data_IF_681594854632
#
_entry.id   IF_681594854632
#
_cell.length_a   1.000
_cell.length_b   1.000
_cell.length_c   1.000
_cell.angle_alpha   90.00
_cell.angle_beta   90.00
_cell.angle_gamma   90.00
#
_symmetry.space_group_name_H-M   'P 1'
#
loop_
_entity.id
_entity.type
_entity.pdbx_description
1 polymer ?
#
# COMPACT_ATOMS: atom_id res chain seq x y z
N UNK A 1 -16.54 -0.84 -11.03
CA UNK A 1 -14.99 -1.33 -10.82
C UNK A 1 -14.47 -2.55 -11.48
N UNK A 2 -13.73 -2.50 -12.29
CA UNK A 2 -12.88 -3.70 -12.58
C UNK A 2 -11.56 -3.94 -12.12
N UNK A 3 -11.07 -4.68 -10.95
CA UNK A 3 -9.74 -5.06 -10.35
C UNK A 3 -9.05 -6.17 -10.83
N UNK A 4 -8.17 -5.98 -11.69
CA UNK A 4 -7.13 -6.93 -11.93
C UNK A 4 -6.75 -7.64 -10.15
N UNK A 5 -6.75 -8.62 -9.72
CA UNK A 5 -6.69 -8.65 -8.56
C UNK A 5 -4.89 -9.94 -8.35
N UNK A 6 -4.75 -10.64 -9.71
CA UNK A 6 -3.80 -10.92 -9.61
C UNK A 6 -2.35 -9.83 -10.27
N UNK A 7 -2.67 -8.94 -10.95
CA UNK A 7 -1.54 -7.59 -10.66
C UNK A 7 -1.43 -6.96 -9.34
N UNK A 8 -2.30 -6.96 -8.74
CA UNK A 8 -2.42 -6.31 -7.76
C UNK A 8 -1.95 -7.22 -6.61
N UNK A 9 -2.08 -8.50 -6.53
CA UNK A 9 -0.67 -9.57 -5.46
C UNK A 9 0.72 -9.79 -6.04
N UNK A 10 0.66 -9.66 -7.61
CA UNK A 10 2.40 -9.22 -8.20
C UNK A 10 2.95 -7.59 -7.68
N UNK A 11 2.41 -7.01 -7.40
CA UNK A 11 2.54 -5.28 -7.05
C UNK A 11 3.04 -5.58 -5.44
N UNK A 12 1.75 -6.45 -4.71
CA UNK A 12 2.38 -6.53 -3.19
C UNK A 12 3.58 -7.59 -2.90
N UNK A 13 3.74 -8.05 -3.61
CA UNK A 13 4.90 -9.15 -3.64
C UNK A 13 6.36 -8.28 -3.90
N UNK A 14 6.28 -7.59 -4.95
CA UNK A 14 7.13 -6.54 -5.42
C UNK A 14 7.34 -5.85 -4.33
N UNK A 15 6.69 -5.09 -3.45
CA UNK A 15 6.78 -4.01 -2.43
C UNK A 15 7.37 -4.61 -1.48
N UNK A 16 7.18 -6.31 -0.96
CA UNK A 16 7.01 -6.50 0.15
C UNK A 16 9.05 -7.29 -0.53
N UNK A 17 9.34 -7.44 -1.50
CA UNK A 17 10.46 -7.50 -1.61
C UNK A 17 11.35 -6.49 -1.52
N UNK A 18 10.84 -5.17 -1.90
CA UNK A 18 11.64 -3.80 -1.65
C UNK A 18 11.98 -3.65 -0.26
N UNK A 19 10.66 -3.99 0.70
CA UNK A 19 10.69 -3.43 2.05
C UNK A 19 11.78 -4.12 3.05
N UNK A 20 11.99 -5.73 2.79
CA UNK A 20 13.02 -6.50 3.13
C UNK A 20 14.28 -6.06 3.14
N UNK A 21 14.81 -5.58 2.36
CA UNK A 21 16.57 -4.69 2.63
C UNK A 21 16.75 -3.83 3.02
N UNK A 22 15.44 -2.71 2.76
CA UNK A 22 15.22 -1.43 3.77
C UNK A 22 15.40 -1.43 5.40
N UNK A 23 14.27 -2.45 5.20
CA UNK A 23 13.90 -3.17 6.86
C UNK A 23 15.23 -3.50 7.84
N UNK A 24 16.18 -4.12 6.98
CA UNK A 24 17.45 -4.82 7.30
C UNK A 24 18.63 -3.49 7.24
N UNK A 25 18.64 -2.42 6.62
CA UNK A 25 19.28 -1.41 6.82
C UNK A 25 19.22 -0.37 8.41
N UNK A 26 17.56 -0.40 8.19
CA UNK A 26 16.95 0.38 9.15
C UNK A 26 17.14 -0.41 10.34
N UNK A 27 17.02 -1.40 10.60
CA UNK A 27 17.76 -2.28 12.13
C UNK A 27 19.07 -2.43 12.10
N UNK A 28 20.16 -2.21 11.05
CA UNK A 28 21.78 -2.67 11.39
C UNK A 28 22.49 -1.14 12.31
N UNK A 29 22.87 -0.91 13.16
CA UNK A 29 23.98 0.33 13.75
C UNK A 29 23.77 1.22 12.49
N UNK A 30 23.28 2.26 13.04
CA UNK A 30 23.23 3.67 12.12
C UNK A 30 24.49 4.49 12.54
N UNK A 31 25.27 4.20 10.57
CA UNK A 31 26.73 4.74 10.68
C UNK A 31 26.54 6.25 9.78
N UNK A 32 25.04 6.63 9.61
CA UNK A 32 24.71 8.15 8.92
C UNK A 32 23.45 8.29 8.81
N UNK A 33 22.81 9.26 8.75
CA UNK A 33 21.63 9.43 8.84
C UNK A 33 20.53 8.60 7.96
N UNK A 34 19.36 7.90 8.40
CA UNK A 34 18.62 7.10 7.99
C UNK A 34 17.37 7.75 7.73
N UNK A 35 17.48 9.11 7.15
CA UNK A 35 16.07 9.48 6.63
C UNK A 35 15.43 9.17 5.25
N UNK A 36 16.33 8.92 4.59
CA UNK A 36 16.25 8.22 2.96
C UNK A 36 15.04 7.17 3.20
N UNK A 37 15.97 5.97 3.45
CA UNK A 37 14.96 4.54 4.13
C UNK A 37 13.60 4.87 4.65
N UNK A 38 14.28 5.52 5.95
CA UNK A 38 12.52 5.78 6.54
C UNK A 38 11.39 6.53 5.63
N UNK A 39 11.90 7.48 4.90
CA UNK A 39 10.75 8.06 3.84
C UNK A 39 10.35 7.05 2.68
N UNK A 40 11.21 6.02 2.09
CA UNK A 40 11.34 5.08 1.32
C UNK A 40 10.45 4.17 1.70
N UNK A 41 11.15 3.50 3.17
CA UNK A 41 9.86 2.90 3.88
C UNK A 41 8.20 2.85 4.47
N UNK A 42 8.26 4.02 4.12
CA UNK A 42 6.92 4.88 4.96
C UNK A 42 6.25 5.21 3.55
N UNK A 43 6.69 5.31 2.29
CA UNK A 43 5.96 5.66 1.17
C UNK A 43 5.78 3.63 0.53
N UNK A 44 6.81 2.49 0.55
CA UNK A 44 6.23 1.26 0.20
C UNK A 44 5.11 0.72 1.08
N UNK A 45 5.51 1.16 2.42
CA UNK A 45 3.85 1.05 3.17
C UNK A 45 2.55 1.27 2.82
N UNK A 46 2.48 2.52 2.66
CA UNK A 46 1.89 3.39 2.55
C UNK A 46 1.30 2.69 1.21
N UNK A 47 1.54 2.24 0.48
CA UNK A 47 1.17 1.74 -1.16
C UNK A 47 0.94 0.28 -0.67
N UNK A 48 1.63 -0.47 0.02
CA UNK A 48 1.04 -1.92 0.75
C UNK A 48 -0.64 -1.84 1.16
N UNK A 49 -0.77 -0.57 1.96
CA UNK A 49 -1.94 -0.99 3.01
C UNK A 49 -2.80 -0.22 1.79
N UNK A 50 -2.98 0.33 0.78
CA UNK A 50 -3.80 1.15 0.03
C UNK A 50 -3.93 -0.48 -1.44
N UNK A 51 -3.21 -0.96 -1.59
CA UNK A 51 -3.21 -2.71 -2.16
C UNK A 51 -4.16 -3.65 -1.43
N UNK A 52 -3.91 -3.42 -0.45
CA UNK A 52 -4.57 -4.71 0.87
C UNK A 52 -6.36 -3.81 0.63
N UNK A 53 -6.19 -2.76 0.60
CA UNK A 53 -7.56 -2.17 1.05
C UNK A 53 -8.68 -2.24 -0.49
N UNK A 54 -7.64 -2.34 -1.73
CA UNK A 54 -8.00 -2.56 -2.75
C UNK A 54 -8.36 -4.43 -3.19
N UNK A 55 -7.13 -5.15 -2.48
CA UNK A 55 -7.83 -6.27 -2.54
C UNK A 55 -8.80 -6.79 -1.77
N UNK A 56 -9.10 -6.52 -0.54
CA UNK A 56 -10.07 -6.87 0.38
C UNK A 56 -11.44 -5.87 -0.09
N UNK A 57 -11.87 -5.35 -0.98
CA UNK A 57 -12.89 -4.84 -1.71
C UNK A 57 -13.01 -5.61 -2.95
N UNK A 58 -12.07 -6.26 -3.55
CA UNK A 58 -11.82 -6.92 -5.26
C UNK A 58 -12.76 -8.12 -4.23
N UNK A 59 -12.40 -8.57 -3.41
CA UNK A 59 -13.10 -9.97 -2.47
C UNK A 59 -14.46 -9.33 -1.57
N UNK A 60 -15.22 -8.56 -1.81
CA UNK A 60 -16.23 -8.37 -1.23
C UNK A 60 -15.95 -8.12 0.21
N UNK A 61 -14.84 -7.85 0.68
CA UNK A 61 -14.74 -7.18 2.10
C UNK A 61 -15.47 -6.42 2.59
N UNK A 62 -16.42 -5.61 2.48
CA UNK A 62 -16.72 -3.95 2.71
C UNK A 62 -16.61 -3.59 3.82
N UNK A 63 -16.28 -4.57 5.07
CA UNK A 63 -16.32 -3.75 6.39
C UNK A 63 -14.85 -3.17 6.54
N UNK A 64 -14.17 -3.04 5.44
CA UNK A 64 -13.38 -1.64 5.37
C UNK A 64 -13.95 -0.28 4.89
N UNK A 65 -15.25 -0.80 4.36
CA UNK A 65 -16.29 0.44 4.52
C UNK A 65 -16.52 0.93 5.44
N UNK A 66 -16.75 0.57 6.39
CA UNK A 66 -17.11 0.51 8.28
C UNK A 66 -17.16 1.93 8.26
N UNK A 67 -18.19 2.44 9.32
CA UNK A 67 -18.43 3.98 9.93
C UNK A 67 -16.85 4.79 9.86
N UNK A 68 -16.28 5.17 9.15
CA UNK A 68 -14.77 6.19 9.17
C UNK A 68 -15.51 7.59 9.02
N UNK A 69 -14.79 8.95 9.42
CA UNK A 69 -14.73 10.11 9.22
C UNK A 69 -15.07 9.93 7.86
N UNK A 70 -15.30 11.56 7.42
CA UNK A 70 -14.82 12.22 6.55
C UNK A 70 -13.60 12.00 6.00
N UNK A 71 -13.00 12.09 6.40
CA UNK A 71 -11.32 11.84 6.09
C UNK A 71 -11.12 10.41 5.42
N UNK A 72 -11.75 9.71 6.18
CA UNK A 72 -10.89 8.40 5.92
C UNK A 72 -11.88 8.04 4.32
N UNK A 73 -13.29 8.73 4.60
CA UNK A 73 -13.77 8.33 2.85
C UNK A 73 -13.37 8.82 2.01
N UNK A 74 -13.10 10.09 2.29
CA UNK A 74 -12.08 10.96 1.21
C UNK A 74 -10.92 9.83 0.69
N UNK A 75 -9.84 9.33 1.30
CA UNK A 75 -8.83 8.50 1.52
C UNK A 75 -9.42 6.99 0.82
N UNK A 76 -10.50 6.08 1.08
CA UNK A 76 -11.08 5.60 0.08
C UNK A 76 -11.20 5.99 -1.24
N UNK A 77 -11.83 6.68 -0.94
CA UNK A 77 -12.72 7.36 -2.70
C UNK A 77 -10.83 7.65 -3.32
N UNK A 78 -10.45 8.06 -2.94
CA UNK A 78 -8.65 8.82 -3.74
C UNK A 78 -8.08 7.63 -3.88
N UNK A 79 -8.25 6.63 -3.33
CA UNK A 79 -7.49 5.30 -3.23
C UNK A 79 -8.05 4.45 -4.48
N UNK A 80 -9.66 4.40 -4.40
CA UNK A 80 -9.68 3.65 -5.37
C UNK A 80 -9.77 4.48 -6.55
N UNK A 81 -9.62 5.74 -7.03
CA UNK A 81 -9.79 6.32 -8.00
C UNK A 81 -7.93 6.02 -8.87
N UNK A 82 -7.01 6.06 -7.50
CA UNK A 82 -5.64 5.67 -8.02
C UNK A 82 -6.00 4.68 -8.74
N UNK A 83 -6.78 3.19 -8.59
CA UNK A 83 -6.88 2.02 -8.91
C UNK A 83 -7.53 1.58 -9.89
N UNK A 84 -8.64 2.47 -10.10
CA UNK A 84 -9.84 1.93 -10.77
C UNK A 84 -9.74 2.04 -12.46
N UNK A 85 -8.62 2.76 -12.68
CA UNK A 85 -8.52 3.23 -13.98
C UNK A 85 -6.45 2.49 -15.02
N UNK A 86 -6.40 1.36 -14.05
CA UNK A 86 -5.23 1.51 -14.49
C UNK A 86 -5.43 -0.28 -15.49
N UNK A 87 -5.41 -0.26 -16.39
CA UNK A 87 -5.35 -1.57 -17.49
C UNK A 87 -4.35 -1.57 -17.50
N UNK A 88 -3.25 -2.07 -17.16
CA UNK A 88 -1.85 -2.78 -17.61
C UNK A 88 -1.35 -3.77 -18.56
#
# INVERSE_FOLDING_TARGET
MKIDRVARVRDLRAIEAEIRPIKRVLGATWTRPMNEEQRRLSWLRKRATELCMVLAFARGRLHVRGPSDERTRALHAEVFARYEEVPL
#
